data_IF_446120930845
#
_entry.id   IF_446120930845
#
_cell.length_a   1.000
_cell.length_b   1.000
_cell.length_c   1.000
_cell.angle_alpha   90.00
_cell.angle_beta   90.00
_cell.angle_gamma   90.00
#
_symmetry.space_group_name_H-M   'P 1'
#
loop_
_entity.id
_entity.type
_entity.pdbx_description
1 polymer ?
#
# COMPACT_ATOMS: atom_id res chain seq x y z
N UNK A 1 -2.35 22.11 32.52
CA UNK A 1 -1.12 20.90 32.07
C UNK A 1 -0.21 21.09 33.34
N UNK A 2 -0.08 19.72 34.32
CA UNK A 2 0.97 19.47 34.99
C UNK A 2 2.21 19.10 34.58
N UNK A 3 3.13 19.34 34.97
CA UNK A 3 4.86 18.61 34.56
C UNK A 3 4.67 17.39 33.85
N UNK A 4 4.05 16.82 34.59
CA UNK A 4 4.18 15.03 34.74
C UNK A 4 3.08 14.86 33.14
N UNK A 5 2.35 15.36 32.78
CA UNK A 5 1.18 15.51 31.88
C UNK A 5 2.11 15.94 30.68
N UNK A 6 2.97 17.07 30.64
CA UNK A 6 3.76 17.31 29.56
C UNK A 6 5.02 16.28 29.41
N UNK A 7 5.70 15.75 30.29
CA UNK A 7 6.33 14.70 30.00
C UNK A 7 5.83 13.44 29.61
N UNK A 8 4.64 12.98 29.79
CA UNK A 8 4.26 11.43 29.38
C UNK A 8 3.66 12.15 27.50
N UNK A 9 2.97 13.24 27.17
CA UNK A 9 2.95 13.48 26.03
C UNK A 9 4.37 13.64 25.20
N UNK A 10 5.01 14.49 25.85
CA UNK A 10 6.68 13.75 24.98
C UNK A 10 6.90 12.58 24.51
N UNK A 11 7.52 11.56 25.62
CA UNK A 11 7.63 10.41 25.34
C UNK A 11 6.21 9.45 24.37
N UNK A 12 5.26 10.17 24.54
CA UNK A 12 4.10 9.72 23.45
C UNK A 12 4.72 9.84 22.38
N UNK A 13 5.06 10.85 21.75
CA UNK A 13 5.19 11.84 20.80
C UNK A 13 6.60 10.94 20.20
N UNK A 14 7.85 10.79 21.05
CA UNK A 14 9.13 10.52 20.29
C UNK A 14 8.85 9.12 20.46
N UNK A 15 8.03 8.43 21.34
CA UNK A 15 7.76 7.18 20.74
C UNK A 15 7.13 6.64 19.17
N UNK A 16 6.01 7.56 19.40
CA UNK A 16 5.56 7.37 17.95
C UNK A 16 5.98 7.85 16.84
N UNK A 17 6.86 8.99 16.86
CA UNK A 17 8.15 9.17 15.62
C UNK A 17 8.61 7.86 15.24
N UNK A 18 9.45 7.07 16.21
CA UNK A 18 10.14 6.27 16.02
C UNK A 18 9.47 4.69 14.90
N UNK A 19 8.53 4.59 15.53
CA UNK A 19 7.80 3.89 15.25
C UNK A 19 7.89 3.86 13.70
N UNK A 20 7.22 5.43 13.17
CA UNK A 20 7.04 5.78 12.20
C UNK A 20 8.00 5.78 11.38
N UNK A 21 9.24 6.09 11.86
CA UNK A 21 10.21 6.19 11.22
C UNK A 21 10.84 4.67 10.92
N UNK A 22 10.60 3.71 11.92
CA UNK A 22 11.02 2.18 11.15
C UNK A 22 9.47 1.81 10.44
N UNK A 23 9.13 2.15 10.13
CA UNK A 23 7.51 2.05 9.52
C UNK A 23 8.07 1.99 7.81
N UNK A 24 8.49 3.30 7.54
CA UNK A 24 9.00 4.49 7.22
C UNK A 24 9.79 3.42 6.15
N UNK A 25 11.07 3.19 6.57
CA UNK A 25 12.18 2.54 6.38
C UNK A 25 11.61 1.20 5.25
N UNK A 26 11.15 0.29 6.31
CA UNK A 26 10.77 -1.37 6.43
C UNK A 26 9.79 -1.05 4.92
N UNK A 27 9.11 -0.13 4.74
CA UNK A 27 7.71 0.00 3.46
C UNK A 27 8.81 0.79 2.29
N UNK A 28 9.77 1.65 2.91
CA UNK A 28 10.65 1.89 1.52
C UNK A 28 11.53 0.38 0.85
N UNK A 29 11.96 0.28 1.82
CA UNK A 29 12.40 -1.15 1.56
C UNK A 29 11.60 -2.19 0.58
N UNK A 30 10.35 -2.34 1.18
CA UNK A 30 9.64 -3.32 0.22
C UNK A 30 9.51 -3.28 -1.00
N UNK A 31 9.04 -1.20 -1.19
CA UNK A 31 8.93 -0.79 -2.18
C UNK A 31 10.27 -0.67 -3.19
N UNK A 32 11.42 -0.47 -2.62
CA UNK A 32 12.55 -0.78 -3.47
C UNK A 32 12.67 -1.75 -4.09
N UNK A 33 12.78 -2.68 -3.25
CA UNK A 33 13.03 -4.41 -3.93
C UNK A 33 11.94 -4.56 -4.84
N UNK A 34 10.96 -4.36 -4.69
CA UNK A 34 9.71 -4.52 -5.62
C UNK A 34 10.45 -3.83 -7.32
N UNK A 35 10.56 -2.69 -7.35
CA UNK A 35 11.28 -2.13 -8.32
C UNK A 35 12.37 -2.55 -8.80
N UNK A 36 12.99 -2.94 -8.11
CA UNK A 36 13.97 -3.87 -8.28
C UNK A 36 13.77 -4.91 -9.33
N UNK A 37 12.81 -5.95 -8.76
CA UNK A 37 12.22 -7.24 -9.35
C UNK A 37 11.67 -6.61 -10.91
N UNK A 38 10.42 -5.54 -10.60
CA UNK A 38 10.13 -5.81 -12.25
C UNK A 38 11.53 -5.20 -13.07
N UNK A 39 12.15 -4.36 -12.61
CA UNK A 39 13.40 -3.58 -13.51
C UNK A 39 13.99 -4.82 -14.57
N UNK A 40 14.31 -5.89 -12.73
CA UNK A 40 14.91 -6.86 -13.97
C UNK A 40 14.42 -8.30 -15.16
N UNK A 41 12.85 -8.11 -14.44
CA UNK A 41 11.76 -8.73 -15.23
C UNK A 41 12.13 -8.05 -16.57
N UNK A 42 11.78 -6.50 -17.08
CA UNK A 42 11.57 -6.20 -17.74
C UNK A 42 12.92 -5.82 -18.65
N UNK A 43 13.96 -5.70 -18.47
CA UNK A 43 15.46 -5.45 -19.21
C UNK A 43 15.88 -6.97 -19.43
N UNK A 44 15.66 -8.22 -18.68
CA UNK A 44 15.50 -9.85 -18.93
C UNK A 44 14.56 -9.44 -20.39
N UNK A 45 13.39 -9.41 -20.40
CA UNK A 45 12.23 -9.21 -21.82
C UNK A 45 13.32 -8.65 -22.85
N UNK A 46 13.57 -7.71 -22.38
CA UNK A 46 13.82 -6.64 -23.92
C UNK A 46 14.97 -6.98 -24.13
N UNK A 47 16.35 -7.45 -23.41
CA UNK A 47 17.56 -8.17 -24.10
C UNK A 47 16.93 -9.42 -24.84
N UNK A 48 15.87 -10.29 -24.35
CA UNK A 48 15.73 -11.13 -25.22
C UNK A 48 15.31 -10.85 -26.72
N UNK A 49 14.18 -9.82 -26.73
CA UNK A 49 13.76 -9.31 -27.81
C UNK A 49 14.78 -8.65 -28.81
N UNK A 50 15.46 -7.61 -28.03
CA UNK A 50 16.49 -7.25 -29.14
C UNK A 50 16.81 -7.73 -29.89
N UNK A 51 17.84 -8.71 -29.50
CA UNK A 51 18.79 -9.86 -29.77
C UNK A 51 17.92 -10.73 -30.77
N UNK A 52 16.93 -10.51 -31.55
CA UNK A 52 15.98 -11.84 -32.17
C UNK A 52 15.46 -11.07 -33.56
N UNK A 53 14.99 -10.19 -33.88
CA UNK A 53 14.28 -9.82 -34.65
C UNK A 53 14.41 -8.17 -35.63
N UNK A 54 15.28 -7.36 -35.10
CA UNK A 54 15.61 -6.34 -36.27
C UNK A 54 14.45 -5.25 -36.26
N UNK A 55 13.04 -5.82 -35.73
CA UNK A 55 11.80 -5.01 -35.91
C UNK A 55 11.71 -3.79 -34.79
N UNK A 56 10.91 -3.31 -35.43
CA UNK A 56 10.09 -1.98 -34.46
C UNK A 56 9.08 -2.96 -33.34
N UNK A 57 8.42 -2.48 -32.20
CA UNK A 57 7.96 -3.41 -31.76
C UNK A 57 6.80 -2.47 -31.94
N UNK A 58 6.77 -1.37 -32.53
CA UNK A 58 5.20 -0.76 -32.68
C UNK A 58 4.42 -1.82 -34.36
N UNK A 59 5.93 -2.48 -35.00
CA UNK A 59 5.52 -3.02 -36.69
C UNK A 59 4.80 -4.54 -35.95
N UNK A 60 5.77 -4.89 -34.58
CA UNK A 60 5.02 -6.18 -34.01
C UNK A 60 3.31 -6.26 -33.77
N UNK A 61 3.32 -5.42 -33.23
CA UNK A 61 1.79 -5.60 -32.45
C UNK A 61 0.67 -5.47 -33.49
N UNK A 62 0.98 -4.09 -34.28
CA UNK A 62 -0.06 -4.19 -35.99
C UNK A 62 -0.01 -5.22 -36.17
N UNK A 63 0.68 -6.12 -36.75
CA UNK A 63 0.81 -7.80 -37.34
C UNK A 63 0.41 -8.99 -36.42
N UNK A 64 0.51 -8.07 -35.26
CA UNK A 64 -0.41 -9.76 -34.35
C UNK A 64 -1.90 -9.60 -34.14
N UNK A 65 -2.23 -8.09 -33.74
CA UNK A 65 -3.53 -8.28 -34.35
C UNK A 65 -4.48 -8.43 -35.12
N UNK A 66 -3.94 -8.69 -36.12
CA UNK A 66 -4.86 -9.49 -37.39
C UNK A 66 -4.37 -11.01 -37.33
N UNK A 67 -3.62 -11.46 -36.57
CA UNK A 67 -3.05 -12.99 -36.37
C UNK A 67 -3.82 -14.28 -36.28
N UNK A 68 -4.31 -14.98 -36.79
CA UNK A 68 -5.11 -15.96 -35.77
C UNK A 68 -4.38 -17.21 -35.64
N UNK A 69 -3.52 -17.09 -34.38
CA UNK A 69 -2.69 -17.80 -33.35
C UNK A 69 -3.03 -19.20 -33.53
N UNK A 70 -4.17 -19.43 -33.26
CA UNK A 70 -4.68 -21.46 -33.47
C UNK A 70 -4.64 -22.27 -34.61
N UNK A 71 -5.39 -21.24 -35.63
CA UNK A 71 -5.45 -21.61 -36.89
C UNK A 71 -3.76 -21.53 -37.48
N UNK A 72 -3.07 -20.80 -37.55
CA UNK A 72 -1.86 -20.75 -37.75
C UNK A 72 -1.15 -22.07 -37.08
N UNK A 73 -1.31 -22.29 -35.94
CA UNK A 73 -0.40 -23.16 -35.33
C UNK A 73 -0.70 -24.61 -35.86
N UNK A 74 -1.89 -25.27 -35.81
CA UNK A 74 -2.13 -26.20 -37.19
C UNK A 74 -1.73 -26.08 -38.26
N UNK A 75 -2.03 -25.67 -39.25
CA UNK A 75 -0.68 -25.32 -40.29
C UNK A 75 0.61 -25.42 -40.34
N UNK A 76 0.98 -24.33 -39.07
CA UNK A 76 2.48 -24.47 -39.13
C UNK A 76 3.04 -26.26 -39.05
N UNK A 77 2.40 -26.87 -38.44
CA UNK A 77 2.52 -28.49 -37.53
C UNK A 77 2.25 -29.21 -38.92
N UNK A 78 1.94 -28.55 -40.20
CA UNK A 78 1.74 -29.19 -41.12
C UNK A 78 2.66 -28.98 -42.51
N UNK A 79 3.37 -28.17 -42.21
CA UNK A 79 4.59 -27.63 -43.23
C UNK A 79 5.71 -28.39 -42.62
N UNK A 80 5.82 -28.69 -40.77
CA UNK A 80 6.82 -29.10 -40.68
C UNK A 80 6.83 -30.83 -41.48
N UNK A 81 5.45 -31.20 -40.89
CA UNK A 81 5.23 -32.36 -40.94
C UNK A 81 5.44 -32.69 -42.85
N UNK A 82 5.00 -31.91 -43.57
CA UNK A 82 4.66 -32.20 -44.93
C UNK A 82 6.74 -31.49 -45.73
N UNK A 83 7.49 -31.03 -44.24
CA UNK A 83 9.01 -30.34 -44.82
C UNK A 83 8.70 -29.39 -46.26
N UNK A 84 7.64 -28.36 -45.90
CA UNK A 84 7.84 -27.66 -47.04
C UNK A 84 8.73 -26.30 -46.17
N UNK A 85 9.60 -26.36 -47.18
CA UNK A 85 10.35 -25.26 -46.97
C UNK A 85 10.24 -23.66 -48.14
N UNK A 86 9.00 -23.97 -49.03
CA UNK A 86 8.68 -22.94 -50.13
C UNK A 86 9.00 -21.02 -49.09
N UNK A 87 9.26 -20.13 -49.66
CA UNK A 87 9.68 -19.01 -49.56
C UNK A 87 7.76 -18.32 -48.58
N UNK A 88 6.89 -19.28 -49.14
CA UNK A 88 5.46 -18.89 -48.67
C UNK A 88 5.79 -19.46 -47.15
N UNK A 89 5.66 -20.76 -47.00
CA UNK A 89 5.98 -21.71 -45.74
C UNK A 89 7.03 -20.30 -44.59
N UNK A 90 8.01 -20.12 -45.19
CA UNK A 90 9.07 -19.57 -44.33
C UNK A 90 8.44 -18.30 -43.85
N UNK A 91 8.21 -17.75 -45.25
CA UNK A 91 6.79 -16.43 -44.20
C UNK A 91 6.12 -16.56 -43.48
N UNK A 92 5.17 -17.18 -43.55
CA UNK A 92 4.28 -17.54 -42.69
C UNK A 92 4.75 -18.07 -41.35
N UNK A 93 5.73 -18.88 -41.22
CA UNK A 93 6.25 -19.62 -39.85
C UNK A 93 7.15 -18.18 -39.28
N UNK A 94 7.14 -17.03 -40.02
CA UNK A 94 7.83 -16.07 -39.66
C UNK A 94 6.85 -14.77 -38.37
N UNK A 95 5.71 -15.01 -39.20
CA UNK A 95 4.98 -14.22 -39.01
C UNK A 95 3.94 -14.93 -38.02
N UNK A 96 4.31 -16.38 -37.35
CA UNK A 96 3.92 -16.86 -36.56
C UNK A 96 5.10 -16.67 -35.07
N UNK A 97 6.15 -16.97 -35.84
CA UNK A 97 7.25 -16.72 -34.60
C UNK A 97 7.54 -15.27 -33.77
N UNK A 98 6.30 -14.57 -34.91
CA UNK A 98 5.92 -13.00 -34.39
C UNK A 98 4.84 -13.32 -33.47
N UNK A 99 3.57 -13.69 -33.62
CA UNK A 99 2.64 -13.68 -32.86
C UNK A 99 3.21 -14.09 -31.79
N UNK A 100 4.18 -14.78 -31.55
CA UNK A 100 4.23 -15.90 -30.42
C UNK A 100 5.17 -15.20 -29.67
N UNK A 101 5.62 -14.05 -30.19
CA UNK A 101 6.74 -13.26 -29.63
C UNK A 101 5.58 -12.01 -28.83
N UNK A 102 4.61 -11.84 -28.87
CA UNK A 102 3.24 -10.96 -28.90
C UNK A 102 2.97 -11.90 -27.46
N UNK A 103 2.23 -12.85 -27.59
CA UNK A 103 1.94 -13.68 -26.44
C UNK A 103 2.79 -13.55 -25.15
N UNK A 104 4.56 -13.43 -25.41
CA UNK A 104 5.19 -13.02 -24.44
C UNK A 104 5.58 -12.02 -23.80
N UNK A 105 4.85 -10.36 -24.19
CA UNK A 105 4.04 -9.06 -24.03
C UNK A 105 3.14 -9.43 -22.49
N UNK A 106 2.45 -10.21 -23.42
CA UNK A 106 1.17 -10.86 -22.30
C UNK A 106 2.04 -11.77 -20.79
N UNK A 107 2.60 -12.28 -21.09
CA UNK A 107 3.45 -12.99 -20.11
C UNK A 107 4.40 -11.88 -19.16
N UNK A 108 5.45 -10.71 -20.07
CA UNK A 108 5.77 -9.80 -19.28
C UNK A 108 4.86 -9.36 -17.82
N UNK A 109 3.66 -8.63 -18.72
CA UNK A 109 2.30 -8.59 -18.02
C UNK A 109 1.91 -9.06 -16.91
N UNK A 110 1.88 -10.10 -17.40
CA UNK A 110 1.66 -10.96 -16.24
C UNK A 110 1.90 -11.61 -14.80
N UNK A 111 3.69 -11.70 -15.15
CA UNK A 111 4.74 -11.75 -14.50
C UNK A 111 4.84 -10.61 -13.51
N UNK A 112 4.96 -9.07 -14.12
CA UNK A 112 4.68 -7.56 -13.25
C UNK A 112 3.67 -7.55 -12.46
N UNK A 113 1.96 -7.81 -12.82
CA UNK A 113 0.99 -8.05 -12.65
C UNK A 113 1.24 -8.56 -10.89
N UNK A 114 1.52 -10.06 -11.15
CA UNK A 114 1.95 -11.08 -9.46
C UNK A 114 2.89 -10.83 -8.96
N UNK A 115 3.92 -9.80 -9.56
CA UNK A 115 4.76 -8.99 -8.16
C UNK A 115 4.25 -8.19 -7.73
N UNK A 116 3.80 -7.31 -8.54
CA UNK A 116 2.45 -6.16 -7.56
C UNK A 116 1.89 -6.78 -6.36
N UNK A 117 1.01 -8.01 -6.90
CA UNK A 117 0.25 -8.64 -5.94
C UNK A 117 0.81 -9.01 -4.82
N UNK A 118 2.11 -9.52 -4.68
CA UNK A 118 2.92 -9.65 -3.80
C UNK A 118 3.38 -8.72 -2.87
N UNK A 119 3.62 -6.85 -3.61
CA UNK A 119 3.99 -6.02 -2.67
C UNK A 119 2.61 -5.97 -1.90
N UNK A 120 1.72 -6.21 -2.64
CA UNK A 120 -0.10 -5.73 -1.93
C UNK A 120 0.16 -6.49 -0.85
N UNK A 121 0.11 -7.98 -0.84
CA UNK A 121 -0.15 -8.53 0.76
C UNK A 121 1.15 -7.88 1.67
N UNK A 122 2.40 -8.11 1.34
CA UNK A 122 3.59 -7.47 1.89
C UNK A 122 3.33 -5.87 2.60
N UNK A 123 2.66 -5.58 1.94
CA UNK A 123 2.35 -3.96 2.38
C UNK A 123 1.26 -4.21 3.33
N UNK A 124 0.05 -5.04 3.03
CA UNK A 124 -0.99 -4.86 3.95
C UNK A 124 -0.05 -5.76 5.58
N UNK A 125 0.58 -6.91 5.19
CA UNK A 125 1.18 -7.47 6.34
C UNK A 125 1.57 -6.52 7.36
N UNK A 126 3.04 -6.03 6.56
CA UNK A 126 3.61 -4.68 7.48
C UNK A 126 2.73 -3.85 8.20
N UNK A 127 1.55 -3.16 7.27
CA UNK A 127 0.56 -2.35 8.08
C UNK A 127 -0.02 -2.89 9.40
N UNK A 128 -0.38 -3.89 8.95
CA UNK A 128 -1.21 -4.37 10.22
C UNK A 128 0.14 -5.03 11.36
N UNK A 129 0.59 -5.33 11.12
CA UNK A 129 1.95 -5.09 12.44
C UNK A 129 1.98 -3.85 13.15
N UNK A 130 2.47 -2.67 12.17
CA UNK A 130 2.16 -1.43 12.69
C UNK A 130 1.39 -1.08 13.36
N UNK A 131 -0.04 -1.19 13.08
CA UNK A 131 -1.25 -1.17 13.40
C UNK A 131 -1.53 -1.77 14.96
N UNK A 132 -1.25 -3.26 15.08
CA UNK A 132 -0.92 -4.08 15.87
C UNK A 132 0.00 -3.52 17.04
N UNK A 133 0.99 -3.64 16.85
CA UNK A 133 1.94 -2.43 17.82
C UNK A 133 1.71 -1.50 18.03
N UNK A 134 1.33 -0.23 17.56
CA UNK A 134 0.41 1.00 18.29
C UNK A 134 -0.47 0.73 19.20
N UNK A 135 -1.42 -0.25 19.07
CA UNK A 135 -2.05 -0.56 19.53
C UNK A 135 -1.66 -1.14 21.48
N UNK A 136 -0.73 -1.88 20.92
CA UNK A 136 -0.21 -2.87 22.31
C UNK A 136 0.50 -1.73 22.79
N UNK A 137 1.46 -0.75 21.58
CA UNK A 137 2.43 0.08 23.03
C UNK A 137 1.90 1.20 23.66
N UNK A 138 0.34 1.65 23.18
CA UNK A 138 -0.61 2.51 23.70
C UNK A 138 -1.52 1.81 25.18
N UNK A 139 -2.00 0.80 25.23
CA UNK A 139 -1.94 -0.15 26.13
C UNK A 139 -1.10 -0.38 27.52
N UNK A 140 0.29 -0.87 26.86
CA UNK A 140 1.17 -0.53 27.66
C UNK A 140 1.76 0.63 28.53
N UNK A 141 1.47 2.06 27.42
CA UNK A 141 1.69 3.21 28.32
C UNK A 141 0.88 3.67 29.69
N UNK A 142 -0.43 3.22 28.55
CA UNK A 142 -1.55 3.19 29.85
C UNK A 142 -1.80 2.37 31.25
N UNK A 143 -0.90 1.40 31.42
CA UNK A 143 -0.19 0.53 32.20
C UNK A 143 0.51 1.02 33.00
N UNK A 144 1.35 1.59 32.42
CA UNK A 144 2.53 2.96 33.15
C UNK A 144 2.13 3.62 33.58
N UNK A 145 0.93 4.41 33.43
CA UNK A 145 0.21 5.54 34.17
C UNK A 145 -0.92 5.19 35.07
N UNK A 146 -0.91 3.97 35.57
CA UNK A 146 -1.88 3.22 36.57
C UNK A 146 -2.86 2.88 36.22
N UNK A 147 -3.03 2.52 34.62
CA UNK A 147 -4.53 2.46 34.49
C UNK A 147 -4.58 0.56 34.52
N UNK A 148 -5.86 0.24 34.72
CA UNK A 148 -6.28 -1.03 34.78
C UNK A 148 -6.13 -1.59 32.66
N UNK A 149 -5.47 -2.47 32.38
CA UNK A 149 -5.69 -2.76 30.70
C UNK A 149 -5.92 -4.16 30.58
N UNK A 150 -6.67 -4.22 29.32
CA UNK A 150 -6.51 -5.96 28.86
C UNK A 150 -5.77 -6.90 28.46
N UNK A 151 -5.68 -7.60 28.77
CA UNK A 151 -4.46 -8.50 29.26
C UNK A 151 -4.80 -9.65 28.78
N UNK A 152 -4.05 -10.65 27.56
CA UNK A 152 -4.80 -12.29 27.33
C UNK A 152 -5.73 -12.45 26.03
N UNK A 153 -6.30 -12.93 26.46
CA UNK A 153 -7.25 -13.07 25.16
C UNK A 153 -8.41 -11.98 25.21
N UNK A 154 -8.40 -11.15 26.41
CA UNK A 154 -9.29 -9.70 25.92
C UNK A 154 -8.44 -9.09 25.24
N UNK A 155 -7.10 -8.55 25.42
CA UNK A 155 -6.48 -7.64 25.00
C UNK A 155 -6.74 -7.84 23.19
N UNK A 156 -5.97 -9.49 22.95
CA UNK A 156 -6.02 -9.58 21.30
C UNK A 156 -7.60 -9.28 20.98
N UNK A 157 -8.69 -9.72 21.43
CA UNK A 157 -9.96 -9.79 21.01
C UNK A 157 -10.53 -8.20 20.56
N UNK A 158 -9.83 -6.89 21.87
CA UNK A 158 -9.89 -5.59 21.69
C UNK A 158 -9.31 -4.77 20.86
N UNK A 159 -7.91 -5.35 20.45
CA UNK A 159 -7.17 -5.57 19.50
C UNK A 159 -7.39 -5.60 18.11
N UNK A 160 -7.86 -6.67 17.65
CA UNK A 160 -8.76 -7.61 16.31
C UNK A 160 -9.77 -6.65 15.87
N UNK A 161 -10.43 -6.11 17.29
CA UNK A 161 -11.80 -5.72 16.72
C UNK A 161 -11.69 -4.09 16.26
N UNK A 162 -10.34 -3.46 17.41
CA UNK A 162 -9.70 -1.83 16.96
C UNK A 162 -9.34 -1.97 15.34
N UNK A 163 -8.06 -2.71 14.86
CA UNK A 163 -7.55 -3.09 13.89
C UNK A 163 -8.10 -3.07 12.51
N UNK A 164 -9.42 -3.91 12.42
CA UNK A 164 -10.38 -4.06 11.90
C UNK A 164 -11.88 -3.58 11.54
N UNK A 165 -11.71 -2.19 12.65
CA UNK A 165 -12.90 -1.52 12.31
C UNK A 165 -12.69 -0.30 11.12
N UNK A 166 -13.98 -0.19 10.59
CA UNK A 166 -14.24 0.83 9.14
C UNK A 166 -13.78 2.19 10.13
N UNK A 167 -13.36 2.95 8.88
CA UNK A 167 -13.14 4.13 9.26
C UNK A 167 -13.61 5.11 7.91
N UNK A 168 -14.45 6.19 7.68
CA UNK A 168 -14.36 6.68 6.71
C UNK A 168 -15.02 5.58 5.33
N UNK A 169 -15.48 5.08 5.79
CA UNK A 169 -16.25 3.73 4.85
C UNK A 169 -15.68 2.93 4.52
N UNK A 170 -15.20 2.43 4.99
CA UNK A 170 -13.75 1.35 4.51
C UNK A 170 -13.11 0.69 5.56
N UNK A 171 -12.61 -0.55 5.90
CA UNK A 171 -11.38 -0.84 6.20
C UNK A 171 -9.91 -0.04 5.35
N UNK A 172 -8.48 -0.14 6.44
CA UNK A 172 -8.08 0.29 5.66
C UNK A 172 -6.91 -0.93 4.94
N UNK A 173 -7.47 -2.47 4.70
CA UNK A 173 -6.90 -3.11 3.96
C UNK A 173 -7.42 -2.56 2.67
N UNK A 174 -8.70 -2.49 2.76
CA UNK A 174 -9.48 -2.48 1.20
C UNK A 174 -9.13 -1.65 0.64
N UNK A 175 -8.48 0.48 1.30
CA UNK A 175 -8.07 0.83 0.53
C UNK A 175 -6.68 0.31 -0.07
N UNK A 176 -5.80 -0.37 0.75
CA UNK A 176 -4.56 -0.58 0.42
C UNK A 176 -4.67 -1.50 -1.26
N UNK A 177 -5.70 -2.23 -1.14
CA UNK A 177 -6.06 -3.19 -1.81
C UNK A 177 -6.55 -2.56 -3.07
N UNK A 178 -7.70 -1.53 -3.27
CA UNK A 178 -7.85 -0.91 -3.77
C UNK A 178 -6.87 0.11 -4.84
N UNK A 179 -5.76 0.74 -3.86
CA UNK A 179 -4.41 1.62 -4.43
C UNK A 179 -3.63 0.57 -5.23
N UNK A 180 -3.25 -0.58 -4.33
CA UNK A 180 -2.65 -1.17 -5.25
C UNK A 180 -3.51 -1.87 -6.63
N UNK A 181 -4.42 -2.21 -6.62
CA UNK A 181 -4.83 -2.42 -8.28
C UNK A 181 -4.72 -0.79 -9.22
N UNK A 182 -5.09 0.15 -8.78
CA UNK A 182 -4.77 0.99 -9.72
C UNK A 182 -3.27 1.38 -9.99
N UNK A 183 -2.51 1.22 -8.90
CA UNK A 183 -0.73 1.15 -9.38
C UNK A 183 -0.77 -0.20 -10.81
N UNK A 184 -1.08 -1.12 -10.30
CA UNK A 184 -0.68 -2.35 -11.28
C UNK A 184 -1.71 -1.70 -12.54
N UNK A 185 -2.79 -1.11 -13.01
CA UNK A 185 -3.55 -0.91 -13.74
C UNK A 185 -2.56 0.17 -14.57
N UNK A 186 -1.50 1.15 -14.09
CA UNK A 186 -1.04 1.95 -14.18
C UNK A 186 0.15 1.68 -15.10
N UNK A 187 1.21 0.77 -14.25
CA UNK A 187 2.04 -0.12 -14.74
C UNK A 187 2.06 -0.97 -15.67
N UNK A 188 0.70 -1.55 -16.12
CA UNK A 188 0.40 -2.29 -17.53
C UNK A 188 0.06 -1.50 -18.49
N UNK A 189 -0.14 -0.37 -18.13
CA UNK A 189 -0.62 0.66 -19.30
C UNK A 189 0.81 1.42 -19.32
N UNK A 190 1.30 1.74 -18.62
CA UNK A 190 3.09 2.57 -19.19
C UNK A 190 3.66 1.65 -19.51
N UNK A 191 3.63 -0.05 -19.81
CA UNK A 191 4.45 -0.80 -19.85
C UNK A 191 4.32 -1.26 -21.65
N UNK A 192 2.73 -1.41 -21.54
CA UNK A 192 2.17 -1.85 -22.89
C UNK A 192 2.47 -0.42 -23.63
N UNK A 193 2.32 0.84 -23.52
CA UNK A 193 3.19 1.54 -24.13
C UNK A 193 3.65 1.87 -24.65
N UNK A 194 5.11 1.79 -23.64
CA UNK A 194 5.93 1.86 -24.18
C UNK A 194 6.66 0.91 -24.59
N UNK A 195 6.11 -0.32 -24.43
CA UNK A 195 7.14 -1.40 -25.65
C UNK A 195 6.28 -1.13 -27.02
N UNK A 196 5.01 -0.74 -27.15
CA UNK A 196 4.69 -0.48 -28.83
C UNK A 196 5.68 0.79 -29.13
N UNK A 197 5.88 1.79 -28.16
CA UNK A 197 6.83 2.79 -29.12
C UNK A 197 8.38 2.40 -28.98
N UNK A 198 8.46 0.71 -28.87
CA UNK A 198 10.04 0.80 -28.96
C UNK A 198 11.12 1.57 -27.72
N UNK A 199 10.48 2.24 -26.52
CA UNK A 199 10.89 2.89 -25.28
C UNK A 199 12.12 1.94 -24.67
N UNK A 200 13.14 2.43 -24.01
CA UNK A 200 14.51 1.42 -23.54
C UNK A 200 14.01 1.37 -22.36
N UNK A 201 14.48 0.39 -21.70
CA UNK A 201 14.32 -0.27 -20.22
C UNK A 201 14.29 0.98 -19.02
N UNK A 202 15.24 1.33 -19.29
CA UNK A 202 15.53 2.79 -18.58
C UNK A 202 14.26 3.75 -17.90
N UNK A 203 13.72 4.15 -19.61
CA UNK A 203 12.73 5.30 -19.39
C UNK A 203 11.88 4.65 -18.81
N UNK A 204 11.35 3.25 -19.27
CA UNK A 204 10.10 2.57 -18.65
C UNK A 204 10.39 2.71 -16.98
N UNK A 205 11.11 2.07 -16.42
CA UNK A 205 11.99 1.92 -15.49
C UNK A 205 11.42 3.04 -14.51
N UNK A 206 12.04 4.53 -15.14
CA UNK A 206 11.80 5.66 -14.32
C UNK A 206 10.24 6.16 -14.04
N UNK A 207 9.44 6.41 -15.48
CA UNK A 207 8.12 6.23 -15.18
C UNK A 207 7.31 5.02 -13.79
N UNK A 208 7.83 3.63 -14.00
CA UNK A 208 7.30 2.65 -13.11
C UNK A 208 7.93 3.43 -11.83
N UNK A 209 8.83 3.87 -11.49
CA UNK A 209 9.33 4.42 -10.43
C UNK A 209 8.29 5.73 -9.20
N UNK A 210 7.79 6.20 -10.56
CA UNK A 210 7.16 7.70 -10.26
C UNK A 210 6.01 7.68 -9.58
N UNK A 211 5.24 6.47 -10.12
CA UNK A 211 3.91 5.96 -9.93
C UNK A 211 4.51 5.05 -8.41
N UNK A 212 5.05 3.88 -8.09
CA UNK A 212 5.44 3.26 -7.14
C UNK A 212 6.06 4.61 -5.73
N UNK A 213 6.41 5.50 -6.47
CA UNK A 213 6.70 6.53 -4.69
C UNK A 213 5.68 7.30 -4.46
N UNK A 214 4.75 7.82 -5.33
CA UNK A 214 3.64 8.07 -5.36
C UNK A 214 2.39 7.14 -4.54
N UNK A 215 2.69 5.71 -4.80
CA UNK A 215 1.44 4.73 -4.29
C UNK A 215 2.24 4.93 -2.67
N UNK A 216 3.49 4.51 -2.64
CA UNK A 216 4.21 4.65 -1.19
C UNK A 216 3.66 5.80 -0.11
N UNK A 217 4.06 7.08 -0.88
CA UNK A 217 3.30 8.13 -0.18
C UNK A 217 2.29 7.93 0.32
N UNK A 218 1.44 7.58 -0.26
CA UNK A 218 -0.12 7.40 -0.06
C UNK A 218 -0.57 6.52 0.92
N UNK A 219 0.45 4.97 1.10
CA UNK A 219 0.74 4.02 2.13
C UNK A 219 0.91 4.79 3.13
N UNK A 220 2.25 5.24 3.70
CA UNK A 220 2.32 5.76 4.49
C UNK A 220 1.77 6.79 5.17
N UNK A 221 0.59 7.82 4.52
CA UNK A 221 -0.28 8.35 5.24
C UNK A 221 -1.10 7.46 5.13
N UNK A 222 -1.70 6.79 5.20
CA UNK A 222 -3.17 5.24 5.30
C UNK A 222 -2.43 4.86 6.68
N UNK A 223 -1.25 4.65 6.66
CA UNK A 223 -0.69 3.75 8.09
C UNK A 223 -0.72 4.66 9.30
N UNK A 224 0.26 5.79 8.79
CA UNK A 224 0.13 6.51 9.68
C UNK A 224 -1.13 7.36 10.56
N UNK A 225 -2.36 7.55 9.46
CA UNK A 225 -3.36 8.03 9.98
C UNK A 225 -4.45 7.29 10.85
N UNK A 226 -3.94 5.60 10.31
CA UNK A 226 -5.03 4.43 11.16
C UNK A 226 -4.44 3.97 12.32
N UNK A 227 -2.84 4.21 12.34
CA UNK A 227 -2.34 3.98 13.35
C UNK A 227 -2.54 4.95 15.06
N UNK A 228 -2.73 6.41 14.49
CA UNK A 228 -3.41 7.38 15.81
C UNK A 228 -4.75 7.05 15.85
N UNK A 229 -5.74 6.41 14.90
CA UNK A 229 -7.19 5.66 14.87
C UNK A 229 -6.99 4.61 16.12
N UNK A 230 -6.61 3.50 15.76
CA UNK A 230 -6.20 2.38 16.61
C UNK A 230 -5.62 2.43 17.83
N UNK A 231 -4.76 3.64 17.64
CA UNK A 231 -4.43 4.06 19.28
C UNK A 231 -5.50 4.86 20.04
N UNK A 232 -6.38 5.37 19.60
CA UNK A 232 -7.38 6.38 20.47
C UNK A 232 -8.68 5.11 20.23
N UNK A 233 -8.60 4.30 19.75
CA UNK A 233 -9.75 2.73 20.31
C UNK A 233 -9.18 2.29 21.33
N UNK A 234 -7.82 1.77 21.38
CA UNK A 234 -7.22 1.72 22.42
C UNK A 234 -7.20 2.28 23.92
N UNK A 235 -7.01 3.68 23.78
CA UNK A 235 -7.54 4.69 25.17
C UNK A 235 -8.79 4.97 25.45
N UNK A 236 -9.90 4.75 24.34
CA UNK A 236 -11.00 4.65 24.80
C UNK A 236 -11.57 3.30 25.28
N UNK A 237 -10.91 1.98 24.94
CA UNK A 237 -11.34 0.74 25.80
C UNK A 237 -11.11 0.88 27.11
N UNK A 238 -9.52 1.62 27.42
CA UNK A 238 -9.07 1.41 28.87
C UNK A 238 -10.21 2.34 29.64
N UNK A 239 -10.15 3.96 29.09
CA UNK A 239 -11.12 4.39 29.53
C UNK A 239 -12.40 4.36 29.95
N UNK A 240 -13.24 3.64 29.15
CA UNK A 240 -14.60 2.36 29.54
C UNK A 240 -14.15 1.51 30.65
N UNK A 241 -13.10 0.39 30.76
CA UNK A 241 -12.93 -0.44 31.73
C UNK A 241 -12.25 0.68 33.73
N UNK A 242 -11.90 1.36 33.19
CA UNK A 242 -11.72 2.18 33.80
C UNK A 242 -13.06 3.02 35.15
N UNK A 243 -14.07 2.98 34.12
CA UNK A 243 -15.27 3.82 34.79
C UNK A 243 -14.91 5.06 34.59
N UNK A 244 -14.08 5.88 33.72
CA UNK A 244 -14.02 6.72 33.01
C UNK A 244 -15.33 7.65 32.45
N UNK A 245 -15.89 8.66 32.42
CA UNK A 245 -17.26 9.19 31.69
C UNK A 245 -17.25 10.20 30.86
N UNK A 246 -15.96 10.82 30.56
CA UNK A 246 -15.40 12.12 29.90
C UNK A 246 -14.31 12.05 29.30
N UNK A 247 -13.81 12.44 28.10
CA UNK A 247 -12.18 12.77 27.42
C UNK A 247 -12.20 13.90 27.17
N UNK A 248 -10.60 14.59 27.08
CA UNK A 248 -10.50 15.52 26.28
C UNK A 248 -9.49 15.47 24.91
N UNK A 249 -9.51 15.89 24.06
CA UNK A 249 -8.63 16.03 22.62
C UNK A 249 -7.06 16.41 23.77
N UNK A 250 -6.06 15.95 23.39
CA UNK A 250 -4.73 16.59 23.75
C UNK A 250 -4.32 16.40 22.67
N UNK A 251 -3.48 17.49 21.94
CA UNK A 251 -2.99 18.07 20.75
C UNK A 251 -1.73 18.06 21.07
N UNK A 252 -1.01 17.28 19.71
CA UNK A 252 0.51 17.04 20.09
C UNK A 252 1.23 18.34 19.35
N UNK A 253 2.50 18.48 20.07
CA UNK A 253 3.09 19.87 20.19
C UNK A 253 3.43 20.41 19.28
N UNK A 254 2.87 19.99 18.34
CA UNK A 254 2.99 20.55 16.43
C UNK A 254 1.76 20.57 15.96
N UNK A 255 0.51 20.28 16.42
CA UNK A 255 -0.69 20.27 16.05
C UNK A 255 -1.02 21.16 15.43
N UNK A 256 -1.81 21.35 14.49
CA UNK A 256 -2.70 21.83 13.38
C UNK A 256 -3.93 22.67 14.40
N UNK A 257 -4.53 24.26 13.87
CA UNK A 257 -5.04 24.97 14.69
C UNK A 257 -6.61 24.43 14.99
N UNK A 258 -6.49 23.43 13.96
CA UNK A 258 -8.01 22.49 13.88
C UNK A 258 -7.64 21.96 15.08
N UNK A 259 -7.13 21.29 15.59
CA UNK A 259 -6.55 20.62 17.12
C UNK A 259 -6.32 21.25 17.94
N UNK A 260 -5.52 22.04 17.37
CA UNK A 260 -5.50 23.37 18.96
C UNK A 260 -6.97 23.60 19.37
N UNK A 261 -7.98 24.21 18.42
CA UNK A 261 -9.37 24.23 18.58
C UNK A 261 -10.02 23.45 19.53
N UNK A 262 -10.24 21.98 18.69
CA UNK A 262 -10.99 21.07 19.55
C UNK A 262 -9.93 20.68 20.72
N UNK A 263 -9.26 21.48 21.03
CA UNK A 263 -8.48 20.58 22.42
C UNK A 263 -8.81 21.86 23.59
N UNK A 264 -8.74 22.94 22.89
CA UNK A 264 -9.09 23.99 24.27
C UNK A 264 -10.88 23.77 24.20
N UNK A 265 -11.60 23.11 23.27
CA UNK A 265 -13.11 23.27 23.39
C UNK A 265 -13.27 22.27 24.53
N UNK A 266 -12.76 21.39 24.35
CA UNK A 266 -13.19 19.74 25.23
C UNK A 266 -12.00 19.69 26.38
N UNK A 267 -11.05 20.63 26.28
CA UNK A 267 -10.86 20.85 27.99
C UNK A 267 -12.03 21.78 28.82
N UNK A 268 -12.56 22.71 28.43
CA UNK A 268 -13.26 23.54 28.77
C UNK A 268 -14.94 22.77 29.04
N UNK A 269 -15.18 22.26 27.98
CA UNK A 269 -16.04 21.05 28.03
C UNK A 269 -15.90 19.82 27.64
N UNK A 270 -15.63 19.02 28.86
CA UNK A 270 -14.72 17.54 28.28
C UNK A 270 -16.03 16.62 27.50
N UNK A 271 -15.80 15.71 26.78
CA UNK A 271 -17.09 14.94 25.98
C UNK A 271 -16.91 13.76 26.89
N UNK A 272 -18.56 13.34 26.68
CA UNK A 272 -18.76 12.13 27.18
C UNK A 272 -17.72 10.54 26.50
N UNK A 273 -17.48 9.53 27.07
CA UNK A 273 -17.33 8.78 26.41
C UNK A 273 -17.62 7.80 24.89
N UNK A 274 -19.12 8.10 25.77
CA UNK A 274 -20.08 7.59 24.79
C UNK A 274 -20.63 8.52 23.53
N UNK A 275 -20.02 9.64 23.67
CA UNK A 275 -20.18 10.39 22.59
C UNK A 275 -19.04 10.80 21.96
N UNK A 276 -17.44 10.05 21.75
CA UNK A 276 -16.75 9.62 21.08
C UNK A 276 -17.11 9.61 19.60
N UNK A 277 -16.50 10.29 18.88
CA UNK A 277 -16.91 10.14 17.06
C UNK A 277 -15.40 10.39 16.55
N UNK A 278 -14.21 9.11 16.60
CA UNK A 278 -13.38 9.60 15.27
C UNK A 278 -13.06 10.22 14.14
N UNK A 279 -12.58 11.34 14.20
CA UNK A 279 -12.30 12.10 13.00
C UNK A 279 -13.37 13.62 13.56
N UNK A 280 -14.14 13.62 13.90
CA UNK A 280 -14.66 15.11 14.79
C UNK A 280 -14.13 15.47 16.21
N UNK A 281 -14.33 14.24 17.27
CA UNK A 281 -14.41 15.18 18.70
C UNK A 281 -12.53 14.60 18.82
N UNK A 282 -11.97 13.42 18.11
CA UNK A 282 -11.26 12.11 18.88
C UNK A 282 -10.86 11.97 17.43
N UNK A 283 -8.88 11.77 17.90
CA UNK A 283 -8.23 11.47 17.09
C UNK A 283 -8.75 10.14 16.05
N UNK A 284 -7.96 10.21 14.24
CA UNK A 284 -7.20 11.47 13.77
C UNK A 284 -8.45 12.68 13.29
N UNK A 285 -8.23 13.53 13.64
CA UNK A 285 -9.08 14.72 12.63
C UNK A 285 -8.60 14.42 11.52
N UNK A 286 -7.63 14.81 11.20
CA UNK A 286 -6.82 14.98 9.42
C UNK A 286 -6.07 13.73 9.43
N UNK A 287 -5.68 14.18 8.07
CA UNK A 287 -4.30 12.26 7.80
C UNK A 287 -3.41 13.10 8.62
N UNK A 288 -2.46 12.14 9.13
CA UNK A 288 -0.72 12.60 9.92
C UNK A 288 -1.17 13.17 10.96
N UNK A 289 -2.28 12.77 11.65
CA UNK A 289 -2.99 13.37 12.90
C UNK A 289 -2.17 12.51 13.92
N UNK A 290 -1.70 12.99 15.30
CA UNK A 290 -0.82 12.48 16.42
C UNK A 290 -1.05 12.70 17.73
N UNK A 291 -2.37 13.33 17.90
CA UNK A 291 -2.92 14.14 18.79
C UNK A 291 -3.79 12.66 19.44
N UNK A 292 -3.45 12.93 21.14
CA UNK A 292 -4.22 12.12 21.89
C UNK A 292 -5.53 11.89 22.24
N UNK A 293 -6.39 11.12 22.80
CA UNK A 293 -7.43 11.38 24.03
C UNK A 293 -6.88 11.56 25.27
N UNK A 294 -7.19 11.77 26.21
CA UNK A 294 -6.86 11.51 27.65
C UNK A 294 -8.21 11.73 28.49
N UNK A 295 -8.38 10.49 29.39
CA UNK A 295 -9.62 10.65 30.12
C UNK A 295 -9.62 12.18 31.19
N UNK A 296 -11.06 12.53 31.66
CA UNK A 296 -11.38 13.70 32.99
C UNK A 296 -12.30 12.88 33.67
N UNK A 297 -12.03 13.48 34.95
CA UNK A 297 -13.24 12.94 36.08
C UNK A 297 -14.38 13.40 36.20
#
# INVERSE_FOLDING_TARGET
>A
MTYWSKRALREREARIKKGEAEFKKELEALYNLQLSQLRKELDAFIQKYANKNGLSVSDAKRKADSFDVKAFETKAKQYVADKDFSPKANRELRDYNFSMSVGRQELLIQELELELLALSESERQLTDDYLKNGYKSEVARESLLGQTVPSGKTLEKYMTTAVNANFEGAKWSERIWKRQEQLRKVVKTEVTRALIRGENGLTIARRIRKHMDASRTEAERLAITEHARVQTLAQESIMKENGFKHFKLMPESRACDICKEIGKETEKKPVKIADMEIGTNAPPIHPYCRCAVVEVE
#
